data_IF_376547197842
#
_entry.id   IF_376547197842
#
_cell.length_a   1.000
_cell.length_b   1.000
_cell.length_c   1.000
_cell.angle_alpha   90.00
_cell.angle_beta   90.00
_cell.angle_gamma   90.00
#
_symmetry.space_group_name_H-M   'P 1'
#
loop_
_entity.id
_entity.type
_entity.pdbx_description
1 polymer ?
#
# COMPACT_ATOMS: atom_id res chain seq x y z
N UNK A 1 -17.46 31.52 0.45
CA UNK A 1 -16.78 30.33 -0.63
C UNK A 1 -16.35 29.37 0.26
N UNK A 2 -16.15 28.09 -0.37
CA UNK A 2 -15.27 27.03 0.43
C UNK A 2 -14.10 26.87 -0.17
N UNK A 3 -13.14 26.90 0.53
CA UNK A 3 -11.58 26.75 -0.09
C UNK A 3 -11.26 25.54 -0.72
N UNK A 4 -10.87 25.55 -1.57
CA UNK A 4 -10.31 24.10 -2.31
C UNK A 4 -8.68 24.19 -2.23
N UNK A 5 -8.31 22.89 -1.54
CA UNK A 5 -6.84 22.91 -1.17
C UNK A 5 -6.71 21.58 -2.54
N UNK A 6 -5.86 21.60 -3.22
CA UNK A 6 -4.93 20.65 -3.75
C UNK A 6 -3.69 20.16 -3.62
N UNK A 7 -3.29 18.96 -3.10
CA UNK A 7 -1.89 18.27 -2.63
C UNK A 7 -1.23 16.97 -4.01
N UNK A 8 -0.27 17.44 -4.13
CA UNK A 8 0.72 16.98 -5.01
C UNK A 8 2.13 16.23 -3.93
N UNK A 9 2.07 15.29 -3.84
CA UNK A 9 2.82 14.80 -3.04
C UNK A 9 3.56 13.56 -3.85
N UNK A 10 5.12 13.40 -3.77
CA UNK A 10 6.05 12.35 -5.20
C UNK A 10 6.18 10.92 -3.57
N UNK A 11 5.85 10.10 -4.12
CA UNK A 11 6.15 8.49 -3.41
C UNK A 11 7.55 8.33 -3.67
N UNK A 12 8.72 9.49 -3.97
CA UNK A 12 9.88 8.63 -4.02
C UNK A 12 10.31 9.32 -2.92
N UNK A 13 9.88 10.38 -2.05
CA UNK A 13 10.05 11.54 -1.04
C UNK A 13 9.14 10.54 0.13
N UNK A 14 7.95 10.42 0.23
CA UNK A 14 7.31 9.93 1.09
C UNK A 14 6.25 8.61 0.81
N UNK A 15 6.42 7.42 1.81
CA UNK A 15 5.74 6.82 1.68
C UNK A 15 4.01 6.70 1.79
N UNK A 16 3.09 6.18 2.04
CA UNK A 16 1.72 6.44 2.49
C UNK A 16 1.60 6.17 3.53
N UNK A 17 2.92 5.88 4.84
CA UNK A 17 2.60 6.20 6.11
C UNK A 17 2.95 7.70 6.38
N UNK A 18 3.75 7.42 5.93
CA UNK A 18 5.02 9.19 6.25
C UNK A 18 3.79 10.61 5.19
N UNK A 19 3.33 10.42 4.45
CA UNK A 19 1.89 11.19 4.01
C UNK A 19 0.80 11.18 4.81
N UNK A 20 0.68 10.20 5.79
CA UNK A 20 -0.33 10.12 6.87
C UNK A 20 -0.04 11.13 7.73
N UNK A 21 1.05 10.97 8.35
CA UNK A 21 2.27 11.88 9.47
C UNK A 21 2.35 13.30 9.09
N UNK A 22 2.68 13.43 7.95
CA UNK A 22 2.55 14.91 7.27
C UNK A 22 1.09 15.75 7.35
N UNK A 23 0.68 14.69 6.82
CA UNK A 23 -1.17 15.74 7.06
C UNK A 23 -1.53 15.79 8.14
N UNK A 24 -1.10 14.72 9.04
CA UNK A 24 -1.58 14.92 10.69
C UNK A 24 -0.88 16.20 11.53
N UNK A 25 0.17 16.45 11.05
CA UNK A 25 1.34 16.98 11.38
C UNK A 25 0.61 18.77 10.78
N UNK A 26 0.39 18.88 9.90
CA UNK A 26 0.04 20.04 9.15
C UNK A 26 -1.73 20.46 9.57
N UNK A 27 -2.49 19.24 10.03
CA UNK A 27 -3.60 19.61 10.70
C UNK A 27 -4.08 19.79 12.06
N UNK A 28 -2.60 19.69 12.98
CA UNK A 28 -1.83 20.18 14.16
C UNK A 28 -1.29 21.38 14.30
N UNK A 29 -0.72 21.57 13.37
CA UNK A 29 0.40 23.25 13.27
C UNK A 29 -0.83 23.70 12.76
N UNK A 30 -2.00 23.61 11.67
CA UNK A 30 -3.25 24.46 11.48
C UNK A 30 -4.02 25.38 12.89
N UNK A 31 -4.28 23.98 13.59
CA UNK A 31 -5.44 24.05 14.79
C UNK A 31 -4.66 24.65 16.08
N UNK A 32 -3.42 24.60 16.20
CA UNK A 32 -2.56 24.85 17.47
C UNK A 32 -1.37 25.31 17.17
N UNK A 33 -1.11 26.62 16.14
CA UNK A 33 0.14 27.33 15.85
C UNK A 33 0.68 27.59 17.21
N UNK A 34 0.50 27.83 18.39
CA UNK A 34 1.55 27.92 19.60
C UNK A 34 2.06 26.82 20.29
N UNK A 35 1.46 25.14 19.36
CA UNK A 35 1.98 24.25 20.31
C UNK A 35 2.92 23.47 19.07
N UNK A 36 4.03 23.55 19.73
CA UNK A 36 4.82 23.24 18.88
C UNK A 36 5.42 21.73 18.79
N UNK A 37 5.50 20.95 18.17
CA UNK A 37 5.62 19.46 17.96
C UNK A 37 7.29 19.19 18.73
N UNK A 38 7.15 17.97 19.42
CA UNK A 38 8.77 17.85 20.01
C UNK A 38 9.61 17.16 18.73
N UNK A 39 10.68 17.75 18.74
CA UNK A 39 11.74 17.50 17.46
C UNK A 39 12.18 15.91 17.43
N UNK A 40 12.27 15.18 16.55
CA UNK A 40 12.03 13.84 16.25
C UNK A 40 13.14 13.36 16.73
N UNK A 41 13.51 12.63 17.58
CA UNK A 41 15.62 12.14 18.21
C UNK A 41 16.17 11.35 16.97
N UNK A 42 15.32 11.18 15.51
CA UNK A 42 16.14 10.11 14.51
C UNK A 42 14.97 11.13 13.42
N UNK A 43 16.49 10.51 12.24
CA UNK A 43 16.05 11.26 10.68
C UNK A 43 16.12 9.79 10.12
N UNK A 44 15.41 10.31 8.61
CA UNK A 44 15.65 9.21 7.57
C UNK A 44 17.25 9.02 6.86
N UNK A 45 17.48 9.72 7.56
CA UNK A 45 19.49 9.12 6.94
C UNK A 45 20.09 8.47 7.90
N UNK A 46 19.56 8.80 9.19
CA UNK A 46 20.05 8.11 10.77
C UNK A 46 19.67 6.56 10.05
N UNK A 47 17.99 6.31 9.90
CA UNK A 47 17.72 5.07 9.26
C UNK A 47 18.44 4.38 8.64
N UNK A 48 19.07 5.21 7.30
CA UNK A 48 19.29 4.75 6.35
C UNK A 48 21.26 4.20 6.31
N UNK A 49 21.70 4.78 7.85
CA UNK A 49 22.97 4.61 8.22
C UNK A 49 22.99 3.17 9.37
N UNK A 50 21.87 2.70 9.65
CA UNK A 50 21.49 1.32 10.29
C UNK A 50 21.99 0.05 9.13
N UNK A 51 23.22 -0.54 10.38
CA UNK A 51 24.08 -1.54 9.08
C UNK A 51 23.29 -2.68 8.50
N UNK A 52 21.97 -3.26 9.60
CA UNK A 52 20.89 -3.77 8.85
C UNK A 52 20.52 -3.69 7.73
N UNK A 53 20.67 -2.39 7.00
CA UNK A 53 20.34 -2.54 5.55
C UNK A 53 21.06 -2.33 4.69
N UNK A 54 22.50 -2.08 5.08
CA UNK A 54 24.15 -2.32 4.48
C UNK A 54 23.93 -3.98 3.36
N UNK A 55 23.52 -4.73 3.95
CA UNK A 55 23.96 -6.21 3.40
C UNK A 55 22.09 -7.13 3.68
N UNK A 56 21.77 -7.30 2.47
CA UNK A 56 20.92 -8.00 2.45
C UNK A 56 21.11 -9.47 3.59
N UNK A 57 20.05 -9.56 4.00
CA UNK A 57 19.84 -10.72 4.72
C UNK A 57 20.38 -11.88 4.16
N UNK A 58 20.82 -12.86 3.82
CA UNK A 58 21.52 -13.93 3.24
C UNK A 58 19.80 -15.00 3.38
N UNK A 59 19.00 -15.19 4.40
CA UNK A 59 18.37 -16.63 4.15
C UNK A 59 17.34 -15.83 3.44
N UNK A 60 17.03 -14.90 3.43
CA UNK A 60 16.20 -14.24 3.10
C UNK A 60 16.28 -14.20 1.13
N UNK A 61 17.23 -13.90 1.15
CA UNK A 61 17.97 -13.97 -0.21
C UNK A 61 17.83 -15.14 -0.97
N UNK A 62 18.22 -15.97 -0.40
CA UNK A 62 18.41 -17.48 -0.77
C UNK A 62 17.05 -18.25 -0.71
N UNK A 63 16.24 -17.62 -0.21
CA UNK A 63 14.61 -17.97 -0.16
C UNK A 63 13.95 -17.41 -1.67
N UNK A 64 14.37 -16.32 -1.41
CA UNK A 64 13.24 -15.46 -2.68
C UNK A 64 14.24 -16.13 -4.02
N UNK A 65 15.73 -16.52 -4.10
CA UNK A 65 15.69 -17.50 -5.16
C UNK A 65 15.62 -18.53 -5.42
N UNK A 66 15.19 -19.61 -4.39
CA UNK A 66 14.22 -20.64 -4.89
C UNK A 66 13.24 -20.89 -5.20
N UNK A 67 12.58 -19.04 -4.71
CA UNK A 67 11.13 -19.20 -5.46
C UNK A 67 10.81 -18.62 -6.86
N UNK A 68 11.93 -17.82 -7.37
CA UNK A 68 11.43 -17.11 -8.57
C UNK A 68 11.31 -18.05 -9.35
N UNK A 69 12.07 -19.48 -9.97
CA UNK A 69 11.13 -20.05 -10.95
C UNK A 69 10.05 -20.76 -10.92
N UNK A 70 9.24 -20.63 -9.77
CA UNK A 70 7.86 -21.36 -9.71
C UNK A 70 7.27 -20.03 -9.37
N UNK A 71 7.26 -18.96 -9.82
CA UNK A 71 6.14 -17.93 -9.18
C UNK A 71 5.54 -17.34 -10.56
N UNK A 72 4.11 -17.78 -10.42
CA UNK A 72 2.94 -17.96 -11.55
C UNK A 72 3.15 -16.14 -12.37
N UNK A 73 2.73 -16.26 -13.43
CA UNK A 73 2.64 -14.95 -13.93
C UNK A 73 1.43 -13.80 -13.27
N UNK A 74 1.94 -12.96 -13.63
CA UNK A 74 0.73 -11.27 -13.26
C UNK A 74 -0.55 -12.18 -14.18
N UNK A 75 -1.96 -11.67 -13.22
CA UNK A 75 -3.16 -11.98 -13.48
C UNK A 75 -3.89 -11.41 -15.28
N UNK A 76 -3.84 -12.19 -15.67
CA UNK A 76 -4.05 -12.50 -17.39
C UNK A 76 -5.67 -11.42 -17.82
N UNK A 77 -5.80 -10.25 -17.31
CA UNK A 77 -7.44 -9.63 -17.17
C UNK A 77 -7.11 -9.40 -18.73
N UNK A 78 -8.69 -9.29 -19.05
CA UNK A 78 -9.06 -8.97 -20.33
C UNK A 78 -8.88 -7.16 -20.89
N UNK A 79 -7.67 -6.79 -21.51
CA UNK A 79 -7.28 -5.65 -21.42
C UNK A 79 -7.79 -5.04 -23.00
N UNK A 80 -8.18 -3.71 -22.57
CA UNK A 80 -8.64 -3.28 -24.03
C UNK A 80 -7.82 -2.70 -25.19
N UNK A 81 -6.36 -2.81 -24.79
CA UNK A 81 -4.80 -2.52 -26.14
C UNK A 81 -4.01 -2.92 -24.78
N UNK A 82 -3.04 -3.22 -25.70
CA UNK A 82 -1.67 -3.69 -25.02
C UNK A 82 -1.05 -2.62 -24.02
N UNK A 83 -0.38 -3.08 -23.13
CA UNK A 83 0.43 -2.23 -22.22
C UNK A 83 1.29 -1.24 -23.12
N UNK A 84 1.64 -1.54 -23.79
CA UNK A 84 3.35 -1.35 -24.73
C UNK A 84 2.62 0.15 -25.66
N UNK A 85 1.65 -0.32 -26.05
CA UNK A 85 0.41 0.80 -26.96
C UNK A 85 -0.13 1.92 -26.30
N UNK A 86 0.54 1.91 -24.86
CA UNK A 86 0.09 3.12 -23.89
C UNK A 86 1.18 4.14 -23.71
N UNK A 87 1.15 5.28 -25.02
CA UNK A 87 1.80 6.57 -24.79
C UNK A 87 2.34 6.77 -23.01
N UNK A 88 1.32 7.19 -22.67
CA UNK A 88 1.19 7.80 -21.48
C UNK A 88 -0.26 7.60 -20.66
N UNK A 89 0.47 6.66 -19.51
CA UNK A 89 -0.68 6.48 -18.80
C UNK A 89 -1.37 7.03 -17.86
N UNK A 90 -2.99 7.19 -17.72
CA UNK A 90 -3.62 7.81 -16.82
C UNK A 90 -4.36 7.43 -15.78
N UNK A 91 -4.13 7.39 -15.17
CA UNK A 91 -5.19 6.75 -13.75
C UNK A 91 -6.62 7.60 -13.61
N UNK A 92 -7.81 5.79 -13.50
CA UNK A 92 -8.90 7.17 -13.02
C UNK A 92 -9.07 6.27 -11.24
N UNK A 93 -9.67 7.36 -10.23
CA UNK A 93 -9.83 6.71 -8.71
C UNK A 93 -10.90 6.43 -8.74
N UNK A 94 -11.23 4.88 -8.48
CA UNK A 94 -12.38 4.57 -8.29
C UNK A 94 -12.58 4.25 -6.69
N UNK A 95 -13.09 4.76 -5.89
CA UNK A 95 -13.32 4.23 -4.50
C UNK A 95 -14.62 3.83 -3.64
N UNK A 96 -14.77 3.18 -2.79
CA UNK A 96 -15.46 2.52 -2.12
C UNK A 96 -15.32 2.09 -0.69
N UNK A 97 -16.35 2.67 0.24
CA UNK A 97 -16.13 2.17 1.51
C UNK A 97 -17.34 0.54 2.32
N UNK A 98 -16.62 0.77 3.16
CA UNK A 98 -17.59 -0.17 3.90
C UNK A 98 -17.76 0.66 5.20
N UNK A 99 -19.06 0.80 5.73
CA UNK A 99 -19.60 1.43 7.10
C UNK A 99 -18.41 0.61 8.31
N UNK A 100 -18.64 1.76 9.26
CA UNK A 100 -18.14 1.36 10.66
C UNK A 100 -18.78 -0.08 11.15
N UNK A 101 -19.84 -0.42 11.10
CA UNK A 101 -20.50 -1.72 11.23
C UNK A 101 -20.33 -2.46 10.62
N UNK A 102 -20.22 -2.72 9.17
CA UNK A 102 -20.23 -3.83 8.61
C UNK A 102 -18.48 -4.11 8.74
N UNK A 103 -17.23 -2.76 8.19
CA UNK A 103 -16.36 -3.35 9.00
C UNK A 103 -15.55 -3.83 10.35
N UNK A 104 -16.46 -3.67 11.43
CA UNK A 104 -16.13 -4.31 12.55
C UNK A 104 -16.73 -5.83 12.50
N UNK A 105 -17.52 -5.74 12.05
CA UNK A 105 -17.65 -6.98 11.81
C UNK A 105 -17.08 -8.06 11.14
N UNK A 106 -16.63 -7.35 10.18
CA UNK A 106 -15.27 -8.20 9.46
C UNK A 106 -13.74 -8.11 9.89
N UNK A 107 -13.91 -7.83 10.63
CA UNK A 107 -12.70 -7.93 11.51
C UNK A 107 -12.92 -8.81 12.13
N UNK A 108 -13.59 -8.74 12.93
CA UNK A 108 -14.50 -9.69 14.39
C UNK A 108 -14.25 -11.31 13.39
N UNK A 109 -15.10 -11.63 12.62
CA UNK A 109 -14.48 -12.86 11.85
C UNK A 109 -13.46 -12.99 11.22
N UNK A 110 -12.62 -12.06 11.07
CA UNK A 110 -10.97 -12.42 10.28
C UNK A 110 -10.59 -13.06 11.95
N UNK A 111 -10.56 -12.63 13.33
CA UNK A 111 -10.16 -12.67 14.02
C UNK A 111 -10.08 -13.65 14.76
N UNK A 112 -11.81 -14.66 14.45
CA UNK A 112 -11.99 -15.44 14.85
C UNK A 112 -11.85 -16.86 14.21
N UNK A 113 -11.89 -16.58 13.27
CA UNK A 113 -10.73 -17.02 12.07
C UNK A 113 -8.85 -17.71 12.02
N UNK A 114 -8.67 -16.53 13.14
CA UNK A 114 -7.34 -16.86 12.72
C UNK A 114 -6.29 -15.69 12.19
N UNK A 115 -7.13 -14.96 11.15
CA UNK A 115 -6.81 -14.31 10.38
C UNK A 115 -6.64 -12.58 10.39
N UNK A 116 -5.85 -12.30 9.65
CA UNK A 116 -5.52 -10.73 9.58
C UNK A 116 -5.76 -9.81 8.62
N UNK A 117 -6.87 -8.98 9.05
CA UNK A 117 -7.81 -8.07 8.35
C UNK A 117 -7.36 -7.69 6.58
N UNK A 118 -6.15 -7.16 6.45
CA UNK A 118 -5.17 -7.39 5.91
C UNK A 118 -5.54 -8.82 4.47
N UNK A 119 -4.91 -10.36 5.17
CA UNK A 119 -4.85 -11.32 4.36
C UNK A 119 -6.95 -11.70 4.09
N UNK A 120 -7.56 -10.95 4.60
CA UNK A 120 -9.19 -11.30 4.42
C UNK A 120 -8.95 -10.57 2.84
N UNK A 121 -8.74 -9.16 3.24
CA UNK A 121 -9.13 -8.36 1.78
C UNK A 121 -7.78 -8.87 0.76
N UNK A 122 -7.13 -9.14 0.58
CA UNK A 122 -6.31 -9.56 -0.62
C UNK A 122 -6.91 -11.11 -1.00
N UNK A 123 -7.25 -11.83 0.03
CA UNK A 123 -8.15 -13.14 -0.43
C UNK A 123 -9.23 -12.89 -1.74
N UNK A 124 -10.24 -12.01 -0.84
CA UNK A 124 -11.30 -11.31 -1.46
C UNK A 124 -10.42 -10.38 -3.09
N UNK A 125 -9.84 -9.82 -2.50
CA UNK A 125 -9.44 -9.48 -4.05
C UNK A 125 -8.43 -9.94 -5.04
N UNK A 126 -7.91 -11.22 -4.53
CA UNK A 126 -7.25 -12.19 -5.47
C UNK A 126 -8.96 -13.37 -6.01
N UNK A 127 -9.41 -13.35 -5.32
CA UNK A 127 -10.53 -14.61 -5.84
C UNK A 127 -11.41 -13.52 -6.89
N UNK A 128 -11.55 -12.08 -6.95
CA UNK A 128 -12.32 -11.26 -7.90
C UNK A 128 -11.08 -10.92 -9.11
N UNK A 129 -10.02 -11.13 -9.19
CA UNK A 129 -9.01 -11.29 -10.03
C UNK A 129 -8.46 -12.29 -10.89
N UNK A 130 -8.82 -13.39 -10.01
CA UNK A 130 -8.82 -15.16 -10.41
C UNK A 130 -9.95 -15.31 -11.27
N UNK A 131 -11.48 -15.14 -10.98
CA UNK A 131 -12.45 -14.99 -11.29
C UNK A 131 -12.82 -14.14 -12.85
N UNK A 132 -11.78 -13.42 -12.93
CA UNK A 132 -12.25 -11.95 -14.60
C UNK A 132 -10.35 -12.74 -15.33
N UNK A 133 -9.62 -13.57 -14.79
CA UNK A 133 -8.15 -13.82 -15.41
C UNK A 133 -8.78 -15.00 -16.19
N UNK A 134 -7.80 -14.72 -17.88
CA UNK A 134 -7.88 -16.38 -18.28
C UNK A 134 -7.39 -17.53 -17.76
N UNK A 135 -6.25 -17.18 -16.16
CA UNK A 135 -5.70 -18.22 -15.76
C UNK A 135 -5.91 -17.97 -13.79
N UNK A 136 -6.48 -19.00 -13.39
CA UNK A 136 -7.05 -18.99 -11.81
C UNK A 136 -5.53 -18.97 -11.30
N UNK A 137 -4.52 -19.20 -11.56
CA UNK A 137 -3.30 -19.15 -10.66
C UNK A 137 -2.41 -17.60 -11.09
N UNK A 138 -2.17 -16.93 -10.35
CA UNK A 138 -1.24 -15.57 -10.98
C UNK A 138 -0.61 -15.44 -9.46
N UNK A 139 0.55 -14.14 -9.55
CA UNK A 139 1.23 -13.84 -8.73
C UNK A 139 0.27 -12.20 -8.84
N UNK A 140 0.56 -11.69 -7.15
CA UNK A 140 0.17 -10.41 -7.10
C UNK A 140 0.90 -9.43 -6.59
#
# INVERSE_FOLDING_TARGET
>A
MPARLWLCLDNLLLDGLSMQILLAELEHGYRYPQQLLPPLPVTFRDYLQQPSLQSPNPDSLAWWQAQLDDIPPAPALPLRCLPQEVETPRFARLNGALDSTRWHRLKKRAADAHLTPSAVLLSVWSTVLSAWSAQPEFTL
#
